data_IF_087293638772
#
_entry.id   IF_087293638772
#
_cell.length_a   1.000
_cell.length_b   1.000
_cell.length_c   1.000
_cell.angle_alpha   90.00
_cell.angle_beta   90.00
_cell.angle_gamma   90.00
#
_symmetry.space_group_name_H-M   'P 1'
#
loop_
_entity.id
_entity.type
_entity.pdbx_description
1 polymer ?
#
# COMPACT_ATOMS: atom_id res chain seq x y z
N UNK A 1 -76.38 44.27 6.75
CA UNK A 1 -75.99 43.14 7.61
C UNK A 1 -74.42 42.82 7.31
N UNK A 2 -73.55 42.63 8.20
CA UNK A 2 -72.14 42.21 8.40
C UNK A 2 -72.20 40.87 8.85
N UNK A 3 -71.74 39.67 8.68
CA UNK A 3 -70.50 39.24 9.48
C UNK A 3 -69.91 38.66 8.58
N UNK A 4 -68.34 38.88 8.61
CA UNK A 4 -67.49 37.58 9.84
C UNK A 4 -66.85 36.41 8.97
N UNK A 5 -65.45 37.02 8.01
CA UNK A 5 -64.44 35.79 8.43
C UNK A 5 -63.26 36.21 8.14
N UNK A 6 -62.36 36.14 9.20
CA UNK A 6 -60.73 35.88 9.11
C UNK A 6 -59.43 36.88 8.69
N UNK A 7 -58.91 37.35 9.10
CA UNK A 7 -57.77 37.73 8.79
C UNK A 7 -56.05 36.44 8.34
N UNK A 8 -55.84 36.45 7.28
CA UNK A 8 -54.82 35.55 6.90
C UNK A 8 -53.70 35.90 8.07
N UNK A 9 -53.05 34.81 8.92
CA UNK A 9 -52.08 34.45 9.43
C UNK A 9 -50.93 34.39 8.32
N UNK A 10 -50.26 35.22 8.25
CA UNK A 10 -48.94 35.36 7.10
C UNK A 10 -47.92 34.48 8.81
N UNK A 11 -47.22 33.36 8.31
CA UNK A 11 -46.29 32.66 9.38
C UNK A 11 -45.49 33.18 9.24
N UNK A 12 -44.15 33.80 10.47
CA UNK A 12 -43.21 34.24 10.84
C UNK A 12 -42.08 32.94 10.27
N UNK A 13 -41.51 33.27 8.87
CA UNK A 13 -40.18 32.44 8.96
C UNK A 13 -38.98 33.14 9.69
N UNK A 14 -38.60 32.79 11.26
CA UNK A 14 -38.01 32.68 12.01
C UNK A 14 -37.01 31.08 12.03
N UNK A 15 -35.65 31.37 11.59
CA UNK A 15 -34.72 30.37 11.83
C UNK A 15 -34.65 28.81 11.15
N UNK A 16 -33.80 29.43 10.19
CA UNK A 16 -33.38 27.90 9.97
C UNK A 16 -31.89 28.35 9.77
N UNK A 17 -31.15 28.19 11.04
CA UNK A 17 -29.76 28.29 11.16
C UNK A 17 -29.22 27.06 10.57
N UNK A 18 -28.37 26.96 9.33
CA UNK A 18 -27.72 25.90 8.46
C UNK A 18 -26.77 25.95 9.63
N UNK A 19 -26.84 24.24 10.53
CA UNK A 19 -26.21 23.89 11.27
C UNK A 19 -24.66 23.14 10.24
N UNK A 20 -24.28 23.82 9.88
CA UNK A 20 -23.12 22.77 8.69
C UNK A 20 -22.93 21.80 9.69
N UNK A 21 -23.15 20.60 9.50
CA UNK A 21 -22.97 19.25 10.06
C UNK A 21 -21.47 18.75 9.68
N UNK A 22 -20.60 19.35 9.95
CA UNK A 22 -18.71 18.67 10.47
C UNK A 22 -18.49 17.56 10.42
N UNK A 23 -18.64 16.77 9.47
CA UNK A 23 -18.76 15.02 9.91
C UNK A 23 -17.33 14.97 9.45
N UNK A 24 -16.98 15.07 10.45
CA UNK A 24 -15.12 14.23 10.58
C UNK A 24 -14.96 13.19 10.05
N UNK A 25 -14.51 12.39 8.61
CA UNK A 25 -14.69 11.84 8.46
C UNK A 25 -13.45 11.27 8.64
N UNK A 26 -13.07 10.56 10.08
CA UNK A 26 -11.82 9.64 10.53
C UNK A 26 -11.92 8.89 9.27
N UNK A 27 -10.34 8.85 8.84
CA UNK A 27 -9.65 7.68 8.66
C UNK A 27 -9.18 6.46 9.06
N UNK A 28 -9.44 6.00 9.51
CA UNK A 28 -9.07 4.55 10.14
C UNK A 28 -7.60 3.52 9.71
N UNK A 29 -6.89 4.39 10.80
CA UNK A 29 -5.44 3.42 10.31
C UNK A 29 -5.61 1.91 10.23
N UNK A 30 -4.62 1.33 9.17
CA UNK A 30 -5.01 -0.23 9.15
C UNK A 30 -4.41 -1.23 10.38
N UNK A 31 -3.80 -0.32 11.20
CA UNK A 31 -4.03 -1.35 12.77
C UNK A 31 -4.85 -0.82 13.41
N UNK A 32 -5.32 0.34 13.88
CA UNK A 32 -7.14 0.51 14.59
C UNK A 32 -8.10 -0.48 13.86
N UNK A 33 -7.98 -0.37 12.27
CA UNK A 33 -8.98 -1.30 11.79
C UNK A 33 -8.75 -2.89 11.89
N UNK A 34 -7.42 -3.49 12.07
CA UNK A 34 -6.91 -4.47 12.76
C UNK A 34 -7.14 -4.90 13.78
N UNK A 35 -7.50 -3.81 15.35
CA UNK A 35 -8.27 -3.95 16.61
C UNK A 35 -9.25 -4.21 16.33
N UNK A 36 -9.87 -3.86 15.90
CA UNK A 36 -11.15 -3.49 15.82
C UNK A 36 -11.83 -5.04 14.88
N UNK A 37 -10.95 -5.50 14.08
CA UNK A 37 -11.90 -6.64 12.91
C UNK A 37 -11.92 -8.06 14.07
N UNK A 38 -12.70 -8.44 14.45
CA UNK A 38 -13.15 -10.43 14.31
C UNK A 38 -12.58 -11.03 13.66
N UNK A 39 -11.03 -11.81 13.77
CA UNK A 39 -10.17 -12.57 13.27
C UNK A 39 -10.28 -14.08 14.05
N UNK A 40 -10.11 -14.88 12.85
CA UNK A 40 -10.09 -16.39 13.51
C UNK A 40 -9.08 -16.20 14.39
N UNK A 41 -8.87 -17.60 15.52
CA UNK A 41 -7.52 -18.32 16.02
C UNK A 41 -6.59 -18.09 14.77
N UNK A 42 -5.37 -17.93 15.04
CA UNK A 42 -3.95 -18.05 14.60
C UNK A 42 -3.72 -19.11 13.80
N UNK A 43 -3.85 -19.09 12.63
CA UNK A 43 -3.48 -19.89 11.26
C UNK A 43 -3.73 -19.47 10.12
N UNK A 44 -3.96 -20.65 8.80
CA UNK A 44 -4.27 -20.24 7.55
C UNK A 44 -5.14 -19.45 7.57
N UNK A 45 -6.26 -19.64 8.28
CA UNK A 45 -7.32 -18.82 8.58
C UNK A 45 -7.55 -17.68 8.40
N UNK A 46 -6.81 -17.58 9.92
CA UNK A 46 -6.30 -15.89 10.39
C UNK A 46 -5.08 -15.05 8.93
N UNK A 47 -4.28 -15.53 8.73
CA UNK A 47 -3.40 -14.90 7.52
C UNK A 47 -4.32 -14.75 6.50
N UNK A 48 -5.89 -15.41 6.01
CA UNK A 48 -6.45 -15.26 4.66
C UNK A 48 -7.56 -13.89 5.38
N UNK A 49 -7.80 -14.36 6.60
CA UNK A 49 -8.50 -13.21 7.16
C UNK A 49 -8.09 -11.74 7.38
N UNK A 50 -6.80 -11.43 7.88
CA UNK A 50 -6.12 -10.22 8.25
C UNK A 50 -5.84 -9.62 6.76
N UNK A 51 -5.73 -10.77 5.55
CA UNK A 51 -4.61 -10.25 4.40
C UNK A 51 -6.22 -9.86 3.49
N UNK A 52 -7.16 -10.08 3.34
CA UNK A 52 -8.37 -9.41 3.07
C UNK A 52 -8.78 -7.85 3.77
N UNK A 53 -8.24 -7.48 4.93
CA UNK A 53 -8.69 -6.41 5.42
C UNK A 53 -7.60 -5.83 4.99
N UNK A 54 -6.19 -6.04 4.99
CA UNK A 54 -5.44 -5.24 4.06
C UNK A 54 -5.84 -4.56 2.64
N UNK A 55 -5.71 -5.25 2.31
CA UNK A 55 -6.36 -5.47 0.97
C UNK A 55 -7.46 -4.64 0.43
N UNK A 56 -8.25 -4.35 1.66
CA UNK A 56 -9.32 -3.66 1.71
C UNK A 56 -9.22 -1.85 2.02
N UNK A 57 -9.36 -0.94 0.81
CA UNK A 57 -9.34 0.24 1.10
C UNK A 57 -10.06 0.95 2.72
N UNK A 58 -9.04 1.65 2.99
CA UNK A 58 -9.83 2.29 4.60
C UNK A 58 -11.24 2.77 3.89
N UNK A 59 -12.11 3.41 5.16
CA UNK A 59 -13.29 3.66 5.16
C UNK A 59 -13.16 5.31 4.50
N UNK A 60 -14.12 5.57 3.42
CA UNK A 60 -14.00 6.88 3.02
C UNK A 60 -12.52 6.93 1.91
N UNK A 61 -11.67 6.18 1.45
CA UNK A 61 -10.94 6.36 0.70
C UNK A 61 -11.43 7.00 -0.98
N UNK A 62 -11.62 8.16 -0.88
CA UNK A 62 -11.93 8.53 -2.27
C UNK A 62 -10.13 8.64 -2.64
N UNK A 63 -9.10 7.86 -4.06
CA UNK A 63 -8.04 8.38 -4.74
C UNK A 63 -7.84 9.71 -5.01
N UNK A 64 -7.65 10.88 -4.79
CA UNK A 64 -7.93 12.15 -5.91
C UNK A 64 -6.70 12.24 -6.36
N UNK A 65 -7.17 12.28 -7.57
CA UNK A 65 -6.42 12.55 -8.83
C UNK A 65 -5.45 13.89 -8.56
N UNK A 66 -4.15 14.35 -8.88
CA UNK A 66 -3.56 15.11 -9.12
C UNK A 66 -3.48 15.44 -11.03
N UNK A 67 -3.75 16.28 -10.74
CA UNK A 67 -4.08 17.15 -12.21
C UNK A 67 -2.28 16.96 -13.12
N UNK A 68 -2.11 16.46 -14.15
CA UNK A 68 -0.85 16.86 -14.31
C UNK A 68 -0.22 17.50 -14.84
N UNK A 69 0.78 17.73 -14.47
CA UNK A 69 1.77 18.65 -14.98
C UNK A 69 2.58 18.49 -16.51
N UNK A 70 2.46 19.22 -17.35
CA UNK A 70 3.01 19.50 -18.67
C UNK A 70 4.07 18.25 -19.03
N UNK A 71 5.11 18.44 -18.16
CA UNK A 71 6.12 17.40 -17.72
C UNK A 71 5.83 15.71 -17.59
N UNK A 72 4.51 15.84 -16.69
CA UNK A 72 4.09 14.63 -16.54
C UNK A 72 3.40 13.76 -17.58
N UNK A 73 2.90 14.81 -18.77
CA UNK A 73 1.91 14.54 -19.18
C UNK A 73 3.09 13.54 -20.76
N UNK A 74 4.28 14.70 -21.31
CA UNK A 74 4.96 14.28 -21.94
C UNK A 74 5.55 12.87 -21.54
N UNK A 75 6.31 12.85 -20.77
CA UNK A 75 6.67 11.59 -19.90
C UNK A 75 5.30 10.27 -19.69
N UNK A 76 4.14 10.64 -19.75
CA UNK A 76 3.06 9.19 -19.99
C UNK A 76 2.72 9.66 -21.31
N UNK A 77 2.94 10.44 -22.20
CA UNK A 77 2.92 10.13 -23.57
C UNK A 77 4.30 9.20 -24.50
N UNK A 78 5.34 9.75 -23.90
CA UNK A 78 6.71 8.63 -23.95
C UNK A 78 6.12 6.70 -23.55
N UNK A 79 6.06 6.93 -22.59
CA UNK A 79 5.61 5.60 -21.79
C UNK A 79 4.48 5.17 -22.51
N UNK A 80 3.37 5.50 -23.28
CA UNK A 80 2.37 5.11 -24.12
C UNK A 80 2.75 4.80 -25.60
N UNK A 81 3.86 4.99 -26.26
CA UNK A 81 4.25 4.67 -26.85
C UNK A 81 4.63 3.28 -27.14
N UNK A 82 3.82 2.14 -28.33
CA UNK A 82 3.97 0.96 -28.75
C UNK A 82 5.74 0.35 -28.77
N UNK A 83 5.74 -0.48 -27.86
CA UNK A 83 7.47 -1.09 -27.00
C UNK A 83 7.85 -0.07 -26.38
N UNK A 84 7.49 0.80 -25.70
CA UNK A 84 8.37 1.86 -24.93
C UNK A 84 9.06 0.87 -24.20
N UNK A 85 8.87 -0.12 -23.54
CA UNK A 85 10.29 -0.72 -22.45
C UNK A 85 11.54 -1.02 -23.24
N UNK A 86 11.43 -1.38 -24.39
CA UNK A 86 12.42 -1.93 -25.53
C UNK A 86 13.01 -0.56 -26.59
N UNK A 87 12.47 0.37 -26.61
CA UNK A 87 12.77 1.56 -27.24
C UNK A 87 13.17 2.25 -26.56
N UNK A 88 15.06 2.50 -27.65
CA UNK A 88 15.87 3.71 -26.72
C UNK A 88 15.76 4.88 -26.95
N UNK A 89 15.02 5.49 -28.04
CA UNK A 89 14.39 6.79 -28.54
C UNK A 89 13.55 7.23 -27.33
N UNK A 90 12.44 6.30 -26.81
CA UNK A 90 11.64 6.76 -25.48
C UNK A 90 12.69 6.87 -24.33
N UNK A 91 13.60 5.92 -24.37
CA UNK A 91 14.60 6.04 -22.86
C UNK A 91 15.27 7.23 -23.03
N UNK A 92 15.79 7.79 -24.28
CA UNK A 92 16.68 8.78 -24.53
C UNK A 92 15.94 9.88 -24.49
N UNK A 93 14.70 9.94 -24.49
CA UNK A 93 13.52 10.96 -24.51
C UNK A 93 13.30 11.95 -23.53
N UNK A 94 13.56 11.05 -22.20
CA UNK A 94 13.17 11.45 -21.37
C UNK A 94 13.13 10.34 -20.19
N UNK A 95 13.13 9.34 -20.44
CA UNK A 95 12.92 8.11 -19.22
C UNK A 95 13.65 8.29 -18.56
N UNK A 96 15.39 8.06 -19.05
CA UNK A 96 16.53 7.90 -18.23
C UNK A 96 16.64 9.05 -17.37
N UNK A 97 16.16 10.88 -17.78
CA UNK A 97 16.36 11.25 -16.79
C UNK A 97 15.46 11.49 -15.86
N UNK A 98 14.50 10.81 -15.84
CA UNK A 98 13.53 10.73 -14.66
C UNK A 98 13.71 9.43 -13.91
N UNK A 99 14.24 8.61 -14.76
CA UNK A 99 14.83 7.11 -13.51
C UNK A 99 15.80 7.74 -12.48
N UNK A 100 17.08 8.53 -13.43
CA UNK A 100 18.09 8.59 -12.30
C UNK A 100 18.01 9.83 -11.41
N UNK A 101 16.55 10.53 -11.66
CA UNK A 101 16.01 11.24 -10.00
C UNK A 101 15.34 10.07 -9.05
N UNK A 102 14.48 9.56 -9.53
CA UNK A 102 14.11 8.04 -8.75
C UNK A 102 15.46 7.67 -8.13
N UNK A 103 16.48 6.73 -8.77
CA UNK A 103 16.91 5.87 -8.31
C UNK A 103 18.00 6.88 -7.28
N UNK A 104 18.15 7.94 -7.65
CA UNK A 104 19.26 8.95 -6.65
C UNK A 104 17.89 9.50 -5.20
N UNK A 105 17.25 9.10 -5.31
CA UNK A 105 16.10 9.51 -4.20
C UNK A 105 15.52 11.03 -4.34
N UNK A 106 15.63 11.49 -5.41
CA UNK A 106 15.07 12.51 -5.62
C UNK A 106 13.87 13.17 -5.39
N UNK A 107 13.21 14.02 -4.18
CA UNK A 107 11.98 14.52 -4.03
C UNK A 107 11.29 14.97 -4.82
N UNK A 108 9.85 14.36 -4.80
CA UNK A 108 9.15 14.16 -6.28
C UNK A 108 8.44 16.04 -5.64
N UNK A 109 8.45 16.48 -6.72
CA UNK A 109 7.65 17.75 -6.75
C UNK A 109 5.89 17.71 -6.89
N UNK A 110 5.76 16.80 -7.75
CA UNK A 110 4.49 16.05 -7.69
C UNK A 110 4.01 14.84 -7.99
N UNK A 111 2.65 14.49 -7.59
CA UNK A 111 2.50 12.93 -7.23
C UNK A 111 2.94 12.08 -8.05
N UNK A 112 3.31 11.23 -8.45
CA UNK A 112 3.78 10.27 -9.88
C UNK A 112 2.50 9.40 -10.14
N UNK A 113 1.83 8.74 -10.60
CA UNK A 113 1.32 7.35 -10.51
C UNK A 113 1.98 6.33 -10.62
N UNK A 114 1.63 4.87 -10.01
CA UNK A 114 2.48 3.95 -9.43
C UNK A 114 2.89 3.33 -10.88
N UNK A 115 1.70 3.04 -11.54
CA UNK A 115 1.70 2.78 -13.03
C UNK A 115 2.88 3.39 -13.84
N UNK A 116 3.07 4.44 -13.88
CA UNK A 116 4.03 4.98 -14.45
C UNK A 116 5.53 5.05 -13.90
N UNK A 117 5.54 4.97 -12.69
CA UNK A 117 7.10 4.50 -11.52
C UNK A 117 7.06 3.16 -12.43
N UNK A 118 6.30 2.15 -12.40
CA UNK A 118 6.28 0.86 -12.57
C UNK A 118 6.92 0.25 -13.90
N UNK A 119 6.84 1.27 -15.24
CA UNK A 119 6.79 1.63 -16.54
C UNK A 119 8.44 2.04 -16.47
N UNK A 120 8.73 3.18 -15.80
CA UNK A 120 9.77 3.69 -15.94
C UNK A 120 11.07 2.69 -15.07
N UNK A 121 10.75 2.36 -14.23
CA UNK A 121 11.36 1.11 -13.83
C UNK A 121 12.03 -0.22 -14.36
N UNK A 122 10.46 -0.75 -15.18
CA UNK A 122 10.98 -1.57 -16.26
C UNK A 122 11.43 -1.02 -17.22
N UNK A 123 11.63 -0.21 -17.50
CA UNK A 123 12.49 0.51 -19.03
C UNK A 123 14.15 0.36 -18.15
N UNK A 124 13.94 0.99 -17.04
CA UNK A 124 15.65 0.88 -16.67
C UNK A 124 16.33 -1.09 -16.34
N UNK A 125 15.30 -1.34 -16.44
CA UNK A 125 16.19 -3.11 -15.95
C UNK A 125 16.61 -3.48 -17.38
N UNK A 126 15.35 -3.07 -18.17
CA UNK A 126 15.45 -4.02 -19.71
C UNK A 126 16.51 -2.85 -20.06
N UNK A 127 17.02 -1.97 -19.99
CA UNK A 127 18.25 -0.61 -20.51
C UNK A 127 19.46 -1.56 -19.88
N UNK A 128 19.46 -1.67 -18.64
CA UNK A 128 20.68 -1.78 -17.95
C UNK A 128 20.94 -3.47 -17.63
N UNK A 129 20.13 -4.03 -19.17
CA UNK A 129 20.50 -5.71 -19.06
C UNK A 129 19.93 -6.26 -17.63
N UNK A 130 19.33 -5.91 -16.63
CA UNK A 130 18.87 -6.34 -15.49
C UNK A 130 17.58 -7.07 -15.49
N UNK A 131 16.82 -7.15 -16.63
CA UNK A 131 16.14 -8.13 -16.62
C UNK A 131 16.13 -8.35 -18.02
N UNK A 132 16.31 -9.72 -18.12
CA UNK A 132 16.59 -10.18 -20.12
C UNK A 132 15.36 -10.37 -20.71
N UNK A 133 14.85 -9.37 -21.66
CA UNK A 133 13.85 -9.60 -22.68
C UNK A 133 13.59 -10.99 -23.25
N UNK A 134 12.12 -11.61 -22.67
CA UNK A 134 12.26 -12.86 -22.91
C UNK A 134 11.91 -13.93 -22.50
N UNK A 135 12.76 -13.97 -21.17
CA UNK A 135 13.09 -15.14 -20.37
C UNK A 135 11.90 -15.32 -19.46
N UNK A 136 11.44 -16.20 -19.63
CA UNK A 136 10.44 -17.13 -18.77
C UNK A 136 10.62 -17.32 -17.17
N UNK A 137 9.83 -16.67 -16.49
CA UNK A 137 9.82 -17.09 -15.02
C UNK A 137 9.64 -18.82 -14.90
N UNK A 138 10.51 -19.67 -14.24
CA UNK A 138 9.91 -20.83 -13.68
C UNK A 138 8.19 -21.07 -13.88
N UNK A 139 8.12 -21.77 -13.79
CA UNK A 139 6.37 -22.47 -13.11
C UNK A 139 6.46 -22.80 -11.82
N UNK A 140 6.25 -21.14 -11.14
CA UNK A 140 6.38 -21.35 -9.35
C UNK A 140 7.38 -22.41 -8.80
N UNK A 141 8.20 -21.70 -7.48
CA UNK A 141 8.73 -22.53 -6.90
C UNK A 141 8.01 -22.93 -5.87
N UNK A 142 6.78 -23.30 -5.77
CA UNK A 142 5.80 -23.52 -4.83
C UNK A 142 5.47 -24.94 -5.26
N UNK A 143 6.75 -25.53 -4.41
CA UNK A 143 6.36 -27.07 -4.50
C UNK A 143 5.48 -27.76 -3.28
N UNK A 144 4.30 -27.95 -3.28
CA UNK A 144 3.80 -28.25 -2.06
C UNK A 144 4.18 -29.65 -2.07
N UNK A 145 4.88 -29.60 -1.32
CA UNK A 145 5.41 -30.93 -0.45
C UNK A 145 4.03 -31.76 -0.56
N UNK A 146 3.64 -32.33 -0.76
CA UNK A 146 2.43 -33.41 -0.19
C UNK A 146 3.17 -33.37 1.48
N UNK A 147 1.52 -33.60 1.65
CA UNK A 147 1.88 -33.75 3.37
C UNK A 147 1.94 -34.94 3.82
N UNK A 148 3.14 -35.54 3.30
CA UNK A 148 3.93 -37.10 4.18
C UNK A 148 4.92 -36.96 4.34
N UNK A 149 5.59 -35.78 5.10
CA UNK A 149 7.15 -35.96 6.07
C UNK A 149 6.69 -35.23 7.21
N UNK A 150 5.81 -35.55 7.84
CA UNK A 150 5.85 -35.67 9.70
C UNK A 150 6.97 -35.96 10.01
N UNK A 151 8.03 -36.09 9.49
CA UNK A 151 9.68 -37.10 10.10
C UNK A 151 10.34 -35.40 10.74
N UNK A 152 10.15 -34.65 10.90
CA UNK A 152 10.58 -33.07 11.52
C UNK A 152 9.69 -33.26 12.70
N UNK A 153 8.41 -34.09 13.20
CA UNK A 153 8.16 -34.34 14.13
C UNK A 153 8.35 -35.19 15.67
N UNK A 154 8.80 -35.94 15.13
CA UNK A 154 9.87 -37.35 15.65
C UNK A 154 11.14 -37.56 15.46
N UNK A 155 11.71 -35.94 15.33
CA UNK A 155 13.30 -36.01 15.34
C UNK A 155 13.52 -36.61 16.88
N UNK A 156 14.28 -38.18 16.73
CA UNK A 156 14.40 -38.57 18.09
C UNK A 156 15.82 -38.19 18.18
N UNK A 157 16.16 -36.95 19.03
CA UNK A 157 17.11 -36.75 19.81
C UNK A 157 17.81 -37.40 21.14
N UNK A 158 18.08 -38.65 20.24
CA UNK A 158 19.08 -39.42 21.49
C UNK A 158 20.36 -39.13 21.39
N UNK A 159 20.01 -38.12 21.98
CA UNK A 159 21.29 -36.67 22.35
C UNK A 159 21.79 -36.45 24.03
N UNK A 160 22.39 -36.99 24.53
CA UNK A 160 22.60 -36.61 26.07
C UNK A 160 22.68 -35.50 26.13
N UNK A 161 21.55 -34.41 26.95
CA UNK A 161 21.52 -33.43 27.81
C UNK A 161 22.41 -33.19 28.42
N UNK A 162 23.61 -32.82 28.22
CA UNK A 162 24.75 -32.03 29.35
C UNK A 162 24.17 -30.78 29.55
N UNK A 163 23.34 -30.36 31.12
CA UNK A 163 23.24 -29.50 31.67
C UNK A 163 24.01 -27.97 31.67
N UNK A 164 24.60 -27.11 30.33
CA UNK A 164 25.17 -26.37 30.74
C UNK A 164 24.51 -25.19 31.02
N UNK A 165 24.54 -25.12 33.08
CA UNK A 165 23.90 -23.99 33.85
C UNK A 165 24.32 -22.96 32.95
N UNK A 166 22.87 -22.08 33.58
CA UNK A 166 22.99 -20.62 32.68
C UNK A 166 24.27 -19.62 33.28
N UNK A 167 24.12 -18.94 32.39
CA UNK A 167 24.91 -17.51 32.88
C UNK A 167 24.00 -16.40 32.57
N UNK A 168 23.37 -16.00 33.71
CA UNK A 168 23.01 -14.58 34.00
C UNK A 168 23.43 -13.47 33.42
N UNK A 169 23.02 -12.67 32.59
CA UNK A 169 23.58 -11.45 32.31
C UNK A 169 23.10 -10.53 33.33
N UNK A 170 24.22 -10.54 34.07
CA UNK A 170 24.80 -9.18 34.78
C UNK A 170 24.74 -7.96 34.09
N UNK A 171 23.97 -6.77 34.28
CA UNK A 171 23.83 -5.23 33.47
C UNK A 171 24.54 -4.82 34.51
N UNK A 172 26.07 -4.54 33.51
CA UNK A 172 27.06 -3.60 34.43
C UNK A 172 26.85 -1.96 34.09
N UNK A 173 26.76 -1.49 34.86
CA UNK A 173 26.58 0.03 34.76
C UNK A 173 27.73 0.65 34.85
N UNK A 174 28.49 1.41 33.79
CA UNK A 174 29.06 2.12 33.75
C UNK A 174 29.30 3.53 34.17
N UNK A 175 29.91 3.72 35.26
CA UNK A 175 29.99 4.99 36.32
C UNK A 175 31.32 5.76 35.05
N UNK A 176 30.26 7.32 35.22
CA UNK A 176 31.15 8.34 34.25
C UNK A 176 31.89 9.07 35.40
N UNK A 177 33.21 9.07 35.63
CA UNK A 177 34.21 10.05 36.38
C UNK A 177 34.17 11.39 35.14
#
# INVERSE_FOLDING_TARGET
MIPSDLPESVPDITDTTTATNHHHHQVHSFEERLKSASLPPPGPSHFVARRQLWLSPPDNFVPRPSPPSGTRQKLDALLSTPNAVNNNDVWKGGVEKVWNGLYRGAKLKKRLPLGTVVKIIHCAWVHDDTWPAGAVAPDSDEVLQDASSTDWLLGSHTGAVTQSSGTLWTKDSADIR
#
